data_IF_619219631419
#
_entry.id   IF_619219631419
#
_cell.length_a   1.000
_cell.length_b   1.000
_cell.length_c   1.000
_cell.angle_alpha   90.00
_cell.angle_beta   90.00
_cell.angle_gamma   90.00
#
_symmetry.space_group_name_H-M   'P 1'
#
loop_
_entity.id
_entity.type
_entity.pdbx_description
1 polymer ?
#
# COMPACT_ATOMS: atom_id res chain seq x y z
N UNK A 1 -13.43 6.00 -48.70
CA UNK A 1 -14.05 6.05 -47.14
C UNK A 1 -12.41 6.45 -46.55
N UNK A 2 -13.05 7.70 -45.62
CA UNK A 2 -11.76 8.20 -45.54
C UNK A 2 -11.84 7.95 -44.01
N UNK A 3 -10.28 7.02 -43.43
CA UNK A 3 -10.59 7.10 -41.60
C UNK A 3 -11.08 8.29 -41.14
N UNK A 4 -11.69 8.48 -39.65
CA UNK A 4 -11.90 9.17 -39.02
C UNK A 4 -10.63 10.01 -38.38
N UNK A 5 -10.51 11.65 -38.44
CA UNK A 5 -9.46 12.20 -37.98
C UNK A 5 -9.57 12.87 -36.38
N UNK A 6 -8.99 12.07 -35.76
CA UNK A 6 -8.87 11.82 -34.11
C UNK A 6 -8.40 13.35 -33.79
N UNK A 7 -9.01 14.22 -33.38
CA UNK A 7 -8.58 15.25 -32.86
C UNK A 7 -7.87 15.32 -32.22
N UNK A 8 -6.85 15.32 -31.42
CA UNK A 8 -6.33 15.92 -30.25
C UNK A 8 -6.33 17.19 -29.61
N UNK A 9 -7.45 16.90 -28.64
CA UNK A 9 -7.41 18.17 -27.71
C UNK A 9 -6.75 18.12 -27.14
N UNK A 10 -6.03 19.60 -27.69
CA UNK A 10 -4.39 19.74 -26.24
C UNK A 10 -5.32 20.32 -24.91
N UNK A 11 -5.09 19.58 -24.00
CA UNK A 11 -5.33 19.79 -23.16
C UNK A 11 -4.52 21.24 -22.46
N UNK A 12 -5.52 22.09 -22.04
CA UNK A 12 -4.58 23.38 -21.77
C UNK A 12 -3.80 23.61 -20.70
N UNK A 13 -2.72 23.84 -20.69
CA UNK A 13 -1.71 23.95 -19.50
C UNK A 13 -1.96 24.63 -18.35
N UNK A 14 -3.37 24.82 -18.00
CA UNK A 14 -3.65 25.79 -16.61
C UNK A 14 -4.86 24.30 -15.90
N UNK A 15 -4.60 23.33 -16.33
CA UNK A 15 -5.39 21.89 -15.50
C UNK A 15 -4.59 21.35 -14.18
N UNK A 16 -2.91 21.97 -14.24
CA UNK A 16 -2.05 21.25 -13.72
C UNK A 16 -2.00 21.47 -11.85
N UNK A 17 -3.02 22.71 -11.52
CA UNK A 17 -2.78 22.51 -10.17
C UNK A 17 -3.81 22.05 -8.63
N UNK A 18 -4.41 20.75 -9.37
CA UNK A 18 -5.35 20.38 -8.49
C UNK A 18 -4.78 18.90 -8.22
N UNK A 19 -4.11 19.19 -6.76
CA UNK A 19 -3.37 18.16 -5.89
C UNK A 19 -4.11 17.05 -6.10
N UNK A 20 -3.84 15.83 -6.28
CA UNK A 20 -4.81 14.80 -6.40
C UNK A 20 -4.86 13.94 -4.85
N UNK A 21 -5.95 13.75 -4.47
CA UNK A 21 -6.05 12.62 -3.06
C UNK A 21 -4.95 12.05 -2.91
N UNK A 22 -4.93 11.36 -3.83
CA UNK A 22 -3.74 10.69 -4.24
C UNK A 22 -2.41 11.00 -3.35
N UNK A 23 -2.02 12.06 -3.69
CA UNK A 23 -0.69 12.92 -3.26
C UNK A 23 -0.31 12.93 -1.87
N UNK A 24 -1.60 13.15 -1.50
CA UNK A 24 -1.50 13.37 0.28
C UNK A 24 -2.46 12.50 0.79
N UNK A 25 -2.16 11.57 1.62
CA UNK A 25 -3.26 10.34 2.36
C UNK A 25 -2.29 10.67 3.65
N UNK A 26 -3.15 10.19 4.81
CA UNK A 26 -2.78 9.58 6.08
C UNK A 26 -2.88 8.46 6.46
N UNK A 27 -1.57 8.14 6.22
CA UNK A 27 -0.89 6.47 6.74
C UNK A 27 -1.14 6.24 8.19
N UNK A 28 -2.05 5.37 8.52
CA UNK A 28 -1.84 4.62 10.21
C UNK A 28 -1.42 3.68 10.28
N UNK A 29 0.14 3.68 11.08
CA UNK A 29 0.77 2.97 11.17
C UNK A 29 -0.12 1.54 12.41
N UNK A 30 -0.36 0.39 11.89
CA UNK A 30 -0.96 -0.53 12.21
C UNK A 30 -0.32 -1.16 13.55
N UNK A 31 -0.66 -1.22 15.36
CA UNK A 31 -0.22 -1.76 16.31
C UNK A 31 0.55 -3.18 15.43
N UNK A 32 1.60 -3.49 16.18
CA UNK A 32 2.26 -4.58 16.52
C UNK A 32 3.56 -4.91 15.07
N UNK A 33 4.14 -6.03 15.40
CA UNK A 33 4.94 -6.60 13.64
C UNK A 33 4.51 -7.64 13.56
N UNK A 34 4.85 -7.81 12.00
CA UNK A 34 4.07 -9.33 11.43
C UNK A 34 5.38 -9.60 11.08
N UNK A 35 5.10 -10.86 10.68
CA UNK A 35 5.91 -11.75 9.57
C UNK A 35 5.05 -12.37 8.52
N UNK A 36 5.48 -12.67 7.42
CA UNK A 36 5.43 -12.76 5.94
C UNK A 36 5.46 -14.43 6.09
N UNK A 37 4.45 -15.35 6.22
CA UNK A 37 4.93 -16.46 5.79
C UNK A 37 4.28 -17.47 4.56
N UNK A 38 4.38 -18.14 4.00
CA UNK A 38 3.74 -18.82 2.88
C UNK A 38 2.48 -19.99 3.91
N UNK A 39 1.81 -19.82 3.02
CA UNK A 39 0.44 -20.49 3.13
C UNK A 39 0.87 -21.96 2.72
N UNK A 40 0.48 -22.78 3.43
CA UNK A 40 0.34 -24.06 3.71
C UNK A 40 -0.62 -24.51 2.76
N UNK A 41 -0.58 -25.42 1.51
CA UNK A 41 -1.99 -26.20 0.89
C UNK A 41 -2.39 -27.14 1.81
N UNK A 42 -3.94 -27.32 1.71
CA UNK A 42 -4.51 -27.77 3.14
C UNK A 42 -4.64 -27.63 4.38
N UNK A 43 -3.93 -26.38 5.00
CA UNK A 43 -3.79 -25.95 6.10
C UNK A 43 -4.70 -25.12 6.02
N UNK A 44 -5.70 -25.06 7.10
CA UNK A 44 -6.58 -23.64 6.78
C UNK A 44 -6.10 -23.02 7.81
N UNK A 45 -5.94 -21.25 7.36
CA UNK A 45 -5.47 -20.39 8.63
C UNK A 45 -6.28 -19.94 9.54
N UNK A 46 -5.92 -19.67 10.73
CA UNK A 46 -6.74 -19.57 11.56
C UNK A 46 -7.44 -17.74 11.60
N UNK A 47 -8.25 -17.67 11.64
CA UNK A 47 -8.97 -15.93 12.05
C UNK A 47 -9.31 -15.76 12.96
N UNK A 48 -7.93 -15.95 13.42
CA UNK A 48 -7.60 -15.13 14.97
C UNK A 48 -7.10 -13.69 14.78
N UNK A 49 -7.39 -12.89 15.86
CA UNK A 49 -6.78 -11.28 16.21
C UNK A 49 -5.20 -11.34 15.77
N UNK A 50 -3.79 -12.65 15.09
CA UNK A 50 -3.30 -12.95 15.19
C UNK A 50 -2.88 -12.60 13.44
N UNK A 51 -3.84 -12.20 12.60
CA UNK A 51 -3.72 -12.63 11.30
C UNK A 51 -4.43 -11.14 10.56
N UNK A 52 -3.66 -10.49 9.99
CA UNK A 52 -3.89 -9.39 9.30
C UNK A 52 -4.22 -9.30 7.83
N UNK A 53 -3.82 -10.33 7.11
CA UNK A 53 -4.02 -10.63 6.11
C UNK A 53 -3.55 -12.31 5.17
N UNK A 54 -4.54 -12.50 4.29
CA UNK A 54 -4.28 -14.16 3.77
C UNK A 54 -4.44 -13.69 2.44
N UNK A 55 -3.38 -14.36 1.79
CA UNK A 55 -3.34 -14.26 0.53
C UNK A 55 -3.68 -15.53 -0.70
N UNK A 56 -5.02 -16.20 -1.12
CA UNK A 56 -4.84 -17.38 -2.07
C UNK A 56 -4.52 -17.10 -3.15
N UNK A 57 -3.43 -17.67 -3.31
CA UNK A 57 -2.66 -17.38 -4.88
C UNK A 57 -2.20 -18.60 -5.47
N UNK A 58 -1.73 -18.89 -6.70
CA UNK A 58 -1.42 -20.16 -7.38
C UNK A 58 -0.19 -20.51 -7.59
N UNK A 59 0.47 -20.39 -5.74
CA UNK A 59 1.84 -20.64 -5.18
C UNK A 59 1.65 -21.45 -3.79
N UNK A 60 -0.05 -21.26 -3.67
CA UNK A 60 -0.55 -21.76 -2.48
C UNK A 60 -0.97 -20.42 -1.16
N UNK A 61 -0.48 -19.04 -2.28
CA UNK A 61 -0.83 -18.48 -0.87
C UNK A 61 0.14 -18.04 0.24
N UNK A 62 0.01 -16.49 0.97
CA UNK A 62 0.61 -16.19 1.65
C UNK A 62 -0.12 -15.79 3.04
N UNK A 63 0.39 -15.89 4.42
CA UNK A 63 0.19 -15.08 5.36
C UNK A 63 0.78 -14.52 5.86
N UNK A 64 -0.16 -12.93 6.56
CA UNK A 64 0.83 -11.99 7.22
C UNK A 64 -0.07 -12.21 8.96
N UNK A 65 0.92 -12.79 9.67
CA UNK A 65 0.95 -12.79 11.16
C UNK A 65 1.44 -12.32 12.20
N UNK A 66 0.97 -11.71 12.60
CA UNK A 66 1.76 -10.95 13.99
C UNK A 66 2.56 -11.95 14.64
N UNK A 67 3.55 -11.14 15.03
CA UNK A 67 4.97 -11.87 16.07
C UNK A 67 5.57 -10.58 16.23
N UNK A 68 5.73 -9.86 17.11
CA UNK A 68 6.39 -8.76 18.03
C UNK A 68 7.74 -8.78 17.77
N UNK A 69 8.33 -10.58 18.01
CA UNK A 69 9.84 -10.45 18.99
C UNK A 69 10.46 -10.99 17.60
N UNK A 70 9.80 -11.06 16.17
CA UNK A 70 10.74 -11.35 15.01
C UNK A 70 11.64 -10.55 14.67
N UNK A 71 12.75 -11.50 14.17
CA UNK A 71 14.04 -10.27 13.68
C UNK A 71 13.68 -9.67 12.49
N UNK A 72 13.25 -10.60 11.48
CA UNK A 72 12.31 -9.94 10.07
C UNK A 72 11.42 -10.08 9.81
N UNK A 73 10.71 -9.05 10.97
CA UNK A 73 9.27 -8.45 10.87
C UNK A 73 9.29 -7.45 9.99
N UNK A 74 7.86 -7.54 9.68
CA UNK A 74 7.62 -6.18 8.95
C UNK A 74 6.29 -4.77 9.64
N UNK A 75 6.56 -3.87 9.35
CA UNK A 75 5.19 -2.90 10.00
C UNK A 75 4.63 -2.11 8.84
N UNK A 76 3.11 -2.64 9.42
CA UNK A 76 2.01 -2.24 8.33
C UNK A 76 1.52 -0.84 8.83
N UNK A 77 1.11 -0.30 7.35
CA UNK A 77 0.97 0.97 7.04
C UNK A 77 -0.68 1.01 6.20
N UNK A 78 -1.85 1.57 7.16
CA UNK A 78 -3.26 1.51 6.29
C UNK A 78 -3.69 2.98 6.02
N UNK A 79 -4.01 3.07 4.58
CA UNK A 79 -4.67 4.31 4.44
C UNK A 79 -5.81 4.51 4.08
N UNK A 80 -6.55 3.75 4.61
CA UNK A 80 -8.24 2.80 4.37
C UNK A 80 -9.21 4.05 5.42
N UNK A 81 -8.71 4.84 6.22
CA UNK A 81 -9.14 5.94 6.89
C UNK A 81 -9.52 6.88 6.52
N UNK A 82 -9.17 7.49 5.29
CA UNK A 82 -10.02 8.50 4.93
C UNK A 82 -10.42 8.02 3.73
N UNK A 83 -11.85 8.74 3.81
CA UNK A 83 -12.77 8.41 2.85
C UNK A 83 -12.41 8.96 1.55
N UNK A 84 -12.34 7.84 0.02
CA UNK A 84 -12.03 8.32 -1.07
C UNK A 84 -12.94 7.57 -2.12
N UNK A 85 -13.08 8.72 -3.55
CA UNK A 85 -14.12 7.47 -3.98
C UNK A 85 -13.76 6.31 -4.34
N UNK A 86 -14.41 5.52 -4.93
CA UNK A 86 -14.07 3.66 -5.46
C UNK A 86 -13.39 3.59 -6.45
N UNK A 87 -13.51 4.77 -7.33
CA UNK A 87 -12.85 4.80 -8.90
C UNK A 87 -11.73 5.65 -8.96
N UNK A 88 -11.21 6.28 -7.53
CA UNK A 88 -9.91 7.05 -6.98
C UNK A 88 -8.90 6.23 -8.11
N UNK A 89 -7.67 6.49 -8.42
CA UNK A 89 -6.83 5.82 -9.37
C UNK A 89 -5.37 6.50 -8.52
N UNK A 90 -4.88 5.60 -9.07
CA UNK A 90 -3.00 6.04 -8.27
C UNK A 90 -3.04 6.13 -6.51
N UNK A 91 -3.72 5.63 -6.09
CA UNK A 91 -4.08 5.51 -4.53
C UNK A 91 -2.31 4.83 -3.84
N UNK A 92 -2.47 3.84 -4.59
CA UNK A 92 -1.28 3.03 -3.83
C UNK A 92 0.10 2.73 -4.81
N UNK A 93 -0.29 3.70 -6.06
CA UNK A 93 1.34 3.71 -6.41
C UNK A 93 1.78 5.38 -6.27
N UNK A 94 1.48 6.61 -5.12
CA UNK A 94 1.61 7.54 -4.91
C UNK A 94 2.20 6.79 -3.20
N UNK A 95 1.93 6.02 -2.96
CA UNK A 95 2.56 5.45 -1.21
C UNK A 95 3.99 4.72 -1.90
N UNK A 96 3.19 3.32 -3.06
CA UNK A 96 5.21 2.72 -3.07
C UNK A 96 5.99 2.98 -3.67
N UNK A 97 5.74 4.20 -4.88
CA UNK A 97 6.89 4.60 -5.57
C UNK A 97 8.07 5.30 -4.87
N UNK A 98 7.51 6.65 -3.71
CA UNK A 98 8.80 6.74 -3.00
C UNK A 98 9.49 5.84 -2.35
N UNK A 99 8.90 4.91 -2.00
CA UNK A 99 9.62 3.52 -1.42
C UNK A 99 10.29 2.85 -2.40
N UNK A 100 10.14 2.93 -3.17
CA UNK A 100 10.78 2.10 -4.65
C UNK A 100 11.99 3.06 -4.78
N UNK A 101 11.80 4.26 -4.72
CA UNK A 101 13.13 5.39 -5.02
C UNK A 101 13.95 5.15 -3.91
N UNK A 102 13.79 4.96 -2.42
CA UNK A 102 14.32 4.92 -1.75
C UNK A 102 15.01 3.76 -1.83
N UNK A 103 14.77 2.31 -2.39
CA UNK A 103 15.27 0.74 -2.04
C UNK A 103 14.32 0.18 -1.20
N UNK A 104 13.04 0.77 -0.82
CA UNK A 104 12.58 -0.18 0.80
C UNK A 104 11.82 -0.96 -0.14
N UNK A 105 11.86 -2.19 0.06
CA UNK A 105 11.08 -3.28 -0.24
C UNK A 105 9.32 -3.11 0.40
N UNK A 106 8.40 -3.50 -0.17
CA UNK A 106 7.07 -3.09 -0.06
C UNK A 106 6.30 -4.87 -0.25
N UNK A 107 5.87 -5.02 1.01
CA UNK A 107 4.88 -5.93 0.43
C UNK A 107 3.18 -5.33 0.57
N UNK A 108 2.43 -6.07 -0.25
CA UNK A 108 0.84 -5.16 -0.17
C UNK A 108 -0.45 -6.11 -0.13
N UNK A 109 -1.32 -5.86 0.92
CA UNK A 109 -2.76 -6.52 0.80
C UNK A 109 -3.62 -5.53 0.17
N UNK A 110 -4.24 -5.62 -0.50
CA UNK A 110 -5.34 -4.74 -0.68
C UNK A 110 -6.17 -5.10 -0.02
N UNK A 111 -8.13 -4.14 0.91
CA UNK A 111 -8.66 -4.36 1.13
C UNK A 111 -10.16 -3.98 0.38
N UNK A 112 -11.24 -3.83 1.09
CA UNK A 112 -12.22 -3.24 0.62
C UNK A 112 -12.43 -1.50 0.49
N UNK A 113 -11.80 -0.76 1.71
CA UNK A 113 -11.87 0.39 2.30
C UNK A 113 -10.43 0.90 1.47
N UNK A 114 -9.09 0.67 1.57
CA UNK A 114 -8.29 0.43 1.27
C UNK A 114 -6.94 -0.43 1.14
N UNK A 115 -5.55 -0.13 1.45
CA UNK A 115 -4.33 -1.42 1.32
C UNK A 115 -3.88 -1.30 2.26
N UNK A 116 -3.13 -2.40 2.93
CA UNK A 116 -2.13 -2.31 3.77
C UNK A 116 -1.24 -2.85 3.01
N UNK A 117 -0.12 -1.67 2.97
CA UNK A 117 1.38 -1.78 2.88
C UNK A 117 1.98 -1.50 3.73
N UNK A 118 3.46 -3.11 3.78
CA UNK A 118 4.15 -3.53 4.69
C UNK A 118 5.79 -2.88 4.15
N UNK A 119 5.98 -2.81 5.45
CA UNK A 119 7.76 -2.11 5.50
C UNK A 119 8.42 -2.76 6.31
N UNK A 120 9.96 -3.32 5.77
CA UNK A 120 10.81 -4.05 6.71
C UNK A 120 10.57 -3.42 8.04
N UNK A 121 10.64 -3.65 9.01
CA UNK A 121 10.51 -2.77 10.63
C UNK A 121 11.91 -2.11 10.72
N UNK A 122 13.02 -2.75 9.88
CA UNK A 122 14.54 -1.87 10.25
C UNK A 122 15.21 -1.09 9.19
N UNK A 123 13.54 -0.41 8.19
CA UNK A 123 13.73 0.28 7.72
C UNK A 123 12.38 1.53 7.93
N UNK A 124 12.07 1.45 8.75
CA UNK A 124 10.74 2.29 8.95
C UNK A 124 11.41 3.91 9.02
N UNK A 125 12.06 4.13 9.41
CA UNK A 125 12.59 5.55 9.24
C UNK A 125 12.88 6.14 8.41
N UNK A 126 13.79 4.99 7.62
CA UNK A 126 14.24 5.47 6.28
C UNK A 126 12.53 6.00 5.34
N UNK A 127 11.52 4.77 5.72
CA UNK A 127 10.43 4.52 4.62
C UNK A 127 9.51 6.09 5.14
N UNK A 128 9.39 6.24 6.73
CA UNK A 128 8.63 7.33 6.60
C UNK A 128 9.33 8.46 6.66
N UNK A 129 10.31 8.53 6.60
CA UNK A 129 10.97 9.83 5.69
C UNK A 129 10.56 10.44 4.18
N UNK A 130 10.67 9.11 3.66
CA UNK A 130 9.86 9.09 2.17
C UNK A 130 9.16 9.48 2.00
N UNK A 131 8.03 9.07 2.62
CA UNK A 131 6.07 9.07 2.81
C UNK A 131 6.05 10.51 2.81
N UNK A 132 6.59 10.76 3.91
CA UNK A 132 6.86 12.63 4.39
C UNK A 132 7.04 13.27 3.21
N UNK A 133 7.97 13.56 3.01
CA UNK A 133 8.59 13.61 1.62
C UNK A 133 7.69 13.75 0.18
N UNK A 134 7.66 12.62 0.35
CA UNK A 134 6.03 12.93 -1.37
C UNK A 134 4.89 13.41 -0.64
N UNK A 135 4.46 13.99 0.19
CA UNK A 135 3.26 14.41 1.02
C UNK A 135 2.27 14.00 1.77
N UNK A 136 2.58 12.71 2.38
CA UNK A 136 2.05 11.75 2.84
C UNK A 136 1.74 11.97 4.62
N UNK A 137 0.92 12.00 5.36
CA UNK A 137 1.00 11.90 6.83
C UNK A 137 0.97 10.46 7.44
N UNK A 138 2.05 10.49 8.54
CA UNK A 138 2.57 8.90 8.53
C UNK A 138 1.87 9.00 10.50
N UNK A 139 1.06 8.29 10.98
CA UNK A 139 0.49 8.87 12.38
C UNK A 139 0.33 7.15 12.85
N UNK A 140 0.49 7.48 14.22
CA UNK A 140 0.13 6.22 14.93
C UNK A 140 -1.14 5.77 15.37
#
# INVERSE_FOLDING_TARGET
MEPPTYTRHRRSACDDARVSVADHQTLRVLEGRYVLERAVPGVEVARDGEVLAVVHGPDGGACMRRQDDADDAWVALWNGDDAHPPDATGMLAAIVAPLAVGNVPVWVAASFDGDIVMIPADQVDQAYELLRRAGHQVVD
#
